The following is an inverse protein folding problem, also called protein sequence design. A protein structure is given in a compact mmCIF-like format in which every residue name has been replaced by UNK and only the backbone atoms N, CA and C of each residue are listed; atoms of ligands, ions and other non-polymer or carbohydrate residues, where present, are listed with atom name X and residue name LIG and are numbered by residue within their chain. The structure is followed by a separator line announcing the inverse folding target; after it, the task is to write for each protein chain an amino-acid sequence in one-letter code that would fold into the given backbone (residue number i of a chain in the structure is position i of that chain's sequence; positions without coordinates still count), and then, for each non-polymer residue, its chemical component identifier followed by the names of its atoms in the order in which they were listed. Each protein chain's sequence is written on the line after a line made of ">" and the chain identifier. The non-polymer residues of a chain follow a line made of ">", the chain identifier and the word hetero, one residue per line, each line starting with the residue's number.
data_IF_984648861549
#
_entry.id   IF_984648861549
#
_cell.length_a   1.000
_cell.length_b   1.000
_cell.length_c   1.000
_cell.angle_alpha   90.00
_cell.angle_beta   90.00
_cell.angle_gamma   90.00
#
_symmetry.space_group_name_H-M   'P 1'
#
loop_
_entity.id
_entity.type
_entity.pdbx_description
1 polymer ?
#
# COMPACT_ATOMS: atom_id res chain seq x y z
N UNK A 1 -14.01 15.32 -3.91
CA UNK A 1 -14.45 15.10 -2.77
C UNK A 1 -15.09 15.78 -1.46
N UNK A 2 -14.73 16.53 -1.14
CA UNK A 2 -15.24 17.78 -0.09
C UNK A 2 -16.58 17.79 -0.43
N UNK A 3 -17.43 17.88 -1.14
CA UNK A 3 -18.80 18.08 -1.08
C UNK A 3 -19.65 16.52 -0.88
N UNK A 4 -18.74 15.62 -1.76
CA UNK A 4 -19.22 14.12 -1.35
C UNK A 4 -19.14 13.82 -0.10
N UNK A 5 -18.47 14.14 0.74
CA UNK A 5 -18.16 13.73 2.14
C UNK A 5 -19.05 14.98 2.69
N UNK A 6 -19.77 16.03 2.73
CA UNK A 6 -20.22 16.73 3.15
C UNK A 6 -22.00 16.36 2.76
N UNK A 7 -22.02 14.86 2.00
CA UNK A 7 -23.93 14.52 1.42
C UNK A 7 -24.14 15.43 0.66
N UNK A 8 -23.50 15.97 -0.23
CA UNK A 8 -23.80 16.88 -1.78
C UNK A 8 -22.91 16.33 -2.42
N UNK A 9 -22.93 14.54 -3.00
CA UNK A 9 -21.77 14.47 -4.12
C UNK A 9 -22.45 15.33 -5.12
N UNK A 10 -21.67 15.18 -6.14
CA UNK A 10 -21.49 15.09 -7.68
C UNK A 10 -22.23 14.46 -8.73
N UNK A 11 -23.02 14.59 -9.17
CA UNK A 11 -23.60 13.97 -10.29
C UNK A 11 -22.83 12.40 -11.11
N UNK A 12 -21.80 11.86 -10.57
CA UNK A 12 -20.64 10.91 -10.63
C UNK A 12 -21.27 9.39 -9.57
N UNK A 13 -21.63 8.62 -10.58
CA UNK A 13 -22.16 7.35 -9.78
C UNK A 13 -21.09 6.91 -8.21
N UNK A 14 -19.84 7.24 -8.89
CA UNK A 14 -18.54 6.63 -7.41
C UNK A 14 -18.65 7.63 -6.40
N UNK A 15 -18.91 9.17 -7.03
CA UNK A 15 -19.26 10.28 -5.67
C UNK A 15 -20.71 10.01 -4.91
N UNK A 16 -21.63 9.38 -5.96
CA UNK A 16 -22.98 9.07 -5.47
C UNK A 16 -22.83 7.82 -4.01
N UNK A 17 -22.43 6.59 -4.89
CA UNK A 17 -22.26 5.20 -3.70
C UNK A 17 -21.55 6.04 -2.40
N UNK A 18 -20.66 6.37 -2.72
CA UNK A 18 -19.38 6.65 -1.20
C UNK A 18 -20.42 7.72 -0.78
N UNK A 19 -20.93 8.72 -1.05
CA UNK A 19 -21.91 9.17 -0.20
C UNK A 19 -22.93 8.63 0.65
N UNK A 20 -23.59 7.29 -0.19
CA UNK A 20 -24.50 6.70 0.34
C UNK A 20 -24.06 6.00 1.39
N UNK A 21 -23.26 5.51 0.92
CA UNK A 21 -21.69 4.37 1.84
C UNK A 21 -21.61 4.94 3.35
N UNK A 22 -20.84 6.41 3.27
CA UNK A 22 -20.99 7.37 4.68
C UNK A 22 -21.93 7.28 5.72
N UNK A 23 -23.25 7.67 4.51
CA UNK A 23 -24.17 7.84 5.38
C UNK A 23 -24.96 6.49 6.40
N UNK A 24 -24.68 5.45 5.17
CA UNK A 24 -25.21 4.51 6.20
C UNK A 24 -24.24 3.74 7.28
N UNK A 25 -22.64 4.23 6.82
CA UNK A 25 -21.90 3.93 7.90
C UNK A 25 -22.25 4.53 9.49
N UNK A 26 -22.07 6.04 8.64
CA UNK A 26 -22.93 6.80 9.95
C UNK A 26 -23.92 6.41 10.89
N UNK A 27 -25.12 5.66 10.16
CA UNK A 27 -26.69 5.38 10.78
C UNK A 27 -26.16 4.00 11.30
N UNK A 28 -25.71 3.01 11.31
CA UNK A 28 -25.71 1.71 11.70
C UNK A 28 -24.34 2.19 12.89
N UNK A 29 -23.75 2.92 12.83
CA UNK A 29 -22.40 2.88 13.91
C UNK A 29 -23.01 4.28 15.42
N UNK A 30 -23.80 4.79 14.76
CA UNK A 30 -24.53 5.79 15.91
C UNK A 30 -23.62 7.14 15.45
N UNK A 31 -22.81 7.38 14.09
CA UNK A 31 -22.03 8.49 14.48
C UNK A 31 -20.80 8.07 14.73
N UNK A 32 -20.30 6.93 15.82
CA UNK A 32 -19.37 6.29 16.04
C UNK A 32 -18.02 6.33 15.24
N UNK A 33 -18.48 5.58 13.71
CA UNK A 33 -17.29 5.51 12.46
C UNK A 33 -17.50 6.40 11.99
N UNK A 34 -16.09 7.24 11.80
CA UNK A 34 -16.53 8.36 10.61
C UNK A 34 -15.24 8.30 9.79
N UNK A 35 -15.20 8.32 8.55
CA UNK A 35 -14.25 8.76 7.48
C UNK A 35 -12.99 10.04 7.65
N UNK A 36 -11.92 9.78 7.94
CA UNK A 36 -10.80 10.93 7.80
C UNK A 36 -11.47 11.55 5.70
N UNK A 37 -11.27 13.08 6.42
CA UNK A 37 -11.59 13.83 5.10
C UNK A 37 -9.52 13.88 4.73
N UNK A 38 -8.76 14.43 6.01
CA UNK A 38 -7.58 14.44 5.51
C UNK A 38 -7.14 12.96 5.09
N UNK A 39 -6.50 12.26 5.67
CA UNK A 39 -6.38 11.05 5.07
C UNK A 39 -6.89 10.58 3.77
N UNK A 40 -8.30 11.01 3.12
CA UNK A 40 -8.77 10.62 1.82
C UNK A 40 -8.08 11.52 0.77
N UNK A 41 -7.75 12.77 0.99
CA UNK A 41 -7.85 13.69 0.35
C UNK A 41 -5.27 13.81 0.57
N UNK A 42 -5.35 13.34 1.70
CA UNK A 42 -4.04 12.95 1.19
C UNK A 42 -3.47 11.64 0.28
N UNK A 43 -4.38 10.23 0.29
CA UNK A 43 -4.25 9.42 -0.14
C UNK A 43 -4.61 10.15 -2.42
N UNK A 44 -5.11 10.60 -2.43
CA UNK A 44 -5.10 11.20 -3.54
C UNK A 44 -4.64 12.35 -4.24
N UNK A 45 -4.24 13.33 -3.49
CA UNK A 45 -2.99 13.79 -3.37
C UNK A 45 -1.65 13.19 -4.08
N UNK A 46 -1.24 12.35 -2.85
CA UNK A 46 -0.19 11.53 -3.26
C UNK A 46 0.05 10.89 -4.72
N UNK A 47 -1.47 10.31 -4.80
CA UNK A 47 -1.29 9.44 -6.27
C UNK A 47 -1.44 10.25 -7.45
N UNK A 48 -1.94 11.45 -7.19
CA UNK A 48 -1.93 12.80 -8.25
C UNK A 48 -1.02 13.00 -8.87
N UNK A 49 0.42 13.13 -7.51
CA UNK A 49 1.34 13.37 -7.89
C UNK A 49 2.38 12.41 -8.58
N UNK A 50 1.98 11.25 -8.60
CA UNK A 50 2.71 9.75 -9.10
C UNK A 50 2.15 9.70 -10.79
N UNK A 51 1.05 10.53 -11.10
CA UNK A 51 0.65 10.11 -12.32
C UNK A 51 1.73 10.19 -13.83
N UNK A 52 2.55 10.95 -13.75
CA UNK A 52 4.29 10.90 -14.37
C UNK A 52 4.92 9.57 -14.18
N UNK A 53 4.71 9.02 -13.48
CA UNK A 53 5.79 7.72 -13.14
C UNK A 53 7.13 7.87 -12.80
N UNK A 54 7.12 9.01 -11.94
CA UNK A 54 8.80 9.73 -11.93
C UNK A 54 9.53 8.56 -11.18
N UNK A 55 10.58 8.84 -11.09
CA UNK A 55 11.71 7.83 -9.99
C UNK A 55 11.23 8.43 -8.57
N UNK A 56 11.43 7.80 -7.40
CA UNK A 56 11.59 8.00 -6.25
C UNK A 56 13.01 8.83 -6.04
N UNK A 57 13.13 10.06 -5.19
CA UNK A 57 14.64 10.38 -5.38
C UNK A 57 15.35 9.69 -3.87
N UNK A 58 14.56 8.82 -3.46
CA UNK A 58 15.68 7.93 -2.24
C UNK A 58 14.22 6.88 -1.60
N UNK A 59 15.07 5.55 -1.13
CA UNK A 59 13.69 4.85 -0.16
C UNK A 59 13.23 5.42 0.61
N UNK A 60 13.43 6.22 1.51
CA UNK A 60 12.42 7.50 2.09
C UNK A 60 11.21 8.01 1.33
N UNK A 61 11.19 8.62 0.13
CA UNK A 61 10.31 8.70 -0.34
C UNK A 61 9.50 7.83 -0.92
N UNK A 62 9.81 6.80 -1.33
CA UNK A 62 9.05 5.88 -1.83
C UNK A 62 7.99 5.40 -0.33
N UNK A 63 8.56 5.06 0.84
CA UNK A 63 8.39 4.66 2.16
C UNK A 63 6.92 5.88 2.18
N UNK A 64 7.12 7.35 2.30
CA UNK A 64 6.45 8.14 2.35
C UNK A 64 5.28 8.38 1.15
N UNK A 65 5.18 7.52 -0.13
CA UNK A 65 4.33 7.18 -0.86
C UNK A 65 3.92 6.35 -0.06
N UNK A 66 4.33 5.20 0.23
CA UNK A 66 3.55 3.80 0.35
C UNK A 66 2.40 4.27 1.76
N UNK A 67 3.15 5.49 2.62
CA UNK A 67 2.20 5.39 3.84
C UNK A 67 1.21 6.49 3.41
N UNK A 68 1.10 7.59 2.54
CA UNK A 68 0.55 8.28 2.06
C UNK A 68 -0.51 7.45 0.97
N UNK A 69 -0.23 6.44 0.48
CA UNK A 69 -1.49 5.82 0.06
C UNK A 69 -2.09 4.42 0.57
N UNK A 70 -0.84 3.41 0.99
CA UNK A 70 -1.71 1.97 1.32
C UNK A 70 -1.59 2.08 2.66
N UNK A 71 -0.69 2.93 3.59
CA UNK A 71 -1.07 2.57 4.71
C UNK A 71 -2.50 3.64 5.29
N UNK A 72 -2.57 4.65 4.67
CA UNK A 72 -3.96 5.72 4.81
C UNK A 72 -5.26 5.16 4.01
N UNK A 73 -5.14 3.99 3.48
CA UNK A 73 -5.93 3.59 3.15
C UNK A 73 -6.35 2.37 4.02
N UNK A 74 -5.61 1.53 4.92
CA UNK A 74 -5.75 0.76 6.47
C UNK A 74 -6.33 2.10 7.33
N UNK A 75 -5.61 3.04 7.59
CA UNK A 75 -6.30 4.01 8.69
C UNK A 75 -7.79 4.01 7.95
N UNK A 76 -8.19 4.68 6.52
CA UNK A 76 -9.46 4.76 6.38
C UNK A 76 -10.79 3.41 6.59
N UNK A 77 -9.83 2.33 6.43
CA UNK A 77 -10.55 1.08 6.59
C UNK A 77 -10.87 0.73 8.35
N UNK A 78 -10.15 0.78 8.78
CA UNK A 78 -9.96 1.25 9.96
C UNK A 78 -10.98 2.37 11.26
N UNK A 79 -10.98 3.09 9.90
CA UNK A 79 -11.92 4.69 10.60
C UNK A 79 -13.42 4.07 10.29
N UNK A 80 -13.74 3.34 9.35
CA UNK A 80 -14.53 2.34 9.20
C UNK A 80 -14.98 1.34 10.10
N UNK A 81 -14.36 1.04 11.38
CA UNK A 81 -14.70 0.39 12.17
C UNK A 81 -14.62 1.22 13.31
N UNK A 82 -15.66 1.76 14.47
CA UNK A 82 -15.78 2.39 15.56
C UNK A 82 -14.81 2.50 16.55
N UNK A 83 -13.28 2.26 15.98
CA UNK A 83 -12.21 2.01 17.07
C UNK A 83 -11.47 3.58 16.79
N UNK A 84 -10.82 3.64 17.92
CA UNK A 84 -10.07 4.80 17.86
C UNK A 84 -9.02 4.13 18.58
N UNK A 85 -8.05 3.74 18.07
CA UNK A 85 -6.63 2.32 18.31
C UNK A 85 -5.37 3.20 17.62
N UNK A 86 -4.68 4.11 18.45
CA UNK A 86 -3.20 4.64 17.97
C UNK A 86 -2.57 3.09 17.79
N UNK A 87 -2.57 1.67 18.67
CA UNK A 87 -2.19 0.45 18.47
C UNK A 87 -2.48 0.21 16.93
N UNK A 88 -3.23 0.38 16.56
CA UNK A 88 -3.84 -0.54 15.39
C UNK A 88 -3.49 0.31 14.21
N UNK A 89 -3.33 1.62 14.24
CA UNK A 89 -3.15 2.41 13.33
C UNK A 89 -1.39 2.16 13.30
N UNK A 90 -0.85 2.16 14.30
CA UNK A 90 0.83 2.28 14.29
C UNK A 90 1.51 0.51 13.29
N UNK A 91 0.36 -0.41 13.90
CA UNK A 91 0.25 -1.60 12.92
C UNK A 91 -0.19 -1.66 11.77
N UNK A 92 -0.97 -0.92 11.30
CA UNK A 92 -1.23 -0.49 9.82
C UNK A 92 -0.32 0.00 8.69
N UNK A 93 0.23 1.21 9.93
CA UNK A 93 1.39 2.01 9.26
C UNK A 93 2.47 0.83 8.60
N UNK A 94 2.73 0.54 9.47
CA UNK A 94 4.12 -0.36 8.55
C UNK A 94 3.61 -1.72 7.59
N UNK A 95 2.27 -2.16 8.04
CA UNK A 95 1.85 -3.00 6.93
C UNK A 95 1.16 -1.98 5.91
N UNK A 96 0.99 -1.23 5.90
CA UNK A 96 0.78 -0.25 4.70
C UNK A 96 2.29 0.01 3.80
N UNK A 97 2.55 0.86 4.18
CA UNK A 97 4.25 0.78 3.88
C UNK A 97 5.35 -0.53 3.31
N UNK A 98 4.59 -1.68 3.70
CA UNK A 98 4.99 -2.95 3.42
C UNK A 98 4.21 -3.53 1.85
N UNK A 99 2.95 -3.03 2.11
CA UNK A 99 2.25 -3.73 1.21
C UNK A 99 2.11 -2.31 -0.10
N UNK A 100 2.68 -1.09 0.30
CA UNK A 100 2.67 0.14 -1.07
C UNK A 100 4.40 -0.16 -1.64
N UNK A 101 5.07 -0.59 -0.72
CA UNK A 101 6.38 -1.10 -1.49
C UNK A 101 6.37 -2.21 -2.46
N UNK A 102 5.83 -3.28 -1.85
CA UNK A 102 5.66 -4.17 -2.68
C UNK A 102 4.74 -4.23 -3.66
N UNK A 103 3.59 -3.47 -4.03
CA UNK A 103 3.45 -3.02 -5.23
C UNK A 103 3.56 -1.89 -6.06
N UNK A 104 4.41 -1.46 -5.91
CA UNK A 104 5.54 -0.72 -6.46
C UNK A 104 6.63 -1.41 -7.01
N UNK A 105 7.23 -3.06 -6.84
CA UNK A 105 7.71 -4.14 -7.44
C UNK A 105 7.37 -4.19 -8.16
N UNK A 106 6.12 -4.80 -7.70
CA UNK A 106 5.43 -5.99 -8.70
C UNK A 106 4.73 -4.89 -9.87
N UNK A 107 4.01 -3.71 -9.84
CA UNK A 107 4.50 -2.78 -10.67
C UNK A 107 5.26 -2.79 -11.75
N UNK A 108 6.21 -2.75 -11.66
CA UNK A 108 7.87 -2.30 -12.23
C UNK A 108 7.74 -2.77 -13.52
N UNK A 109 7.40 -4.24 -13.74
CA UNK A 109 7.44 -4.72 -15.32
C UNK A 109 6.30 -4.29 -15.98
N UNK A 110 4.94 -3.90 -15.61
CA UNK A 110 4.14 -3.42 -16.51
C UNK A 110 3.99 -1.64 -16.71
N UNK A 111 5.16 -1.09 -16.14
CA UNK A 111 4.69 0.39 -16.00
C UNK A 111 6.25 0.50 -16.62
N UNK A 112 7.31 -0.24 -16.38
CA UNK A 112 8.78 -0.26 -17.87
C UNK A 112 8.67 -0.64 -19.41
N UNK A 113 7.67 -1.80 -18.75
CA UNK A 113 7.33 -2.32 -20.30
C UNK A 113 5.80 -2.44 -20.71
N UNK A 114 5.08 -1.27 -20.72
CA UNK A 114 3.99 -0.94 -21.37
C UNK A 114 3.51 -1.96 -22.39
N UNK A 115 2.03 -2.71 -22.59
CA UNK A 115 2.20 -3.69 -23.82
C UNK A 115 1.65 -2.87 -24.80
N UNK A 116 2.01 -3.08 -25.86
CA UNK A 116 1.71 -2.47 -27.49
C UNK A 116 -0.55 -2.21 -27.07
N UNK A 117 -0.82 -0.70 -27.03
CA UNK A 117 -2.12 -0.58 -27.14
C UNK A 117 -2.48 -1.17 -28.13
N UNK A 118 -3.50 -2.24 -28.25
CA UNK A 118 -4.60 -2.68 -29.26
C UNK A 118 -5.26 -1.37 -29.65
N UNK A 119 -4.68 -0.49 -30.52
CA UNK A 119 -5.14 0.11 -31.37
C UNK A 119 -6.18 -0.47 -32.48
N UNK A 120 -7.58 0.01 -31.96
CA UNK A 120 -8.96 -0.54 -32.42
C UNK A 120 -8.59 -0.31 -34.08
N UNK A 121 -8.82 -1.29 -34.61
CA UNK A 121 -8.44 -1.03 -36.41
C UNK A 121 -9.65 0.40 -36.91
N UNK A 122 -10.54 1.31 -36.66
CA UNK A 122 -11.84 1.81 -36.94
C UNK A 122 -10.94 2.98 -37.28
N UNK A 123 -9.86 3.89 -36.72
CA UNK A 123 -9.72 5.20 -36.54
C UNK A 123 -8.55 5.29 -37.80
N UNK A 124 -8.41 4.59 -38.82
CA UNK A 124 -7.48 5.48 -39.71
C UNK A 124 -7.95 6.27 -40.57
N UNK A 125 -7.36 7.37 -39.34
CA UNK A 125 -7.88 8.95 -39.79
C UNK A 125 -7.84 10.10 -39.16
N UNK A 126 -6.90 10.45 -38.07
CA UNK A 126 -6.38 11.28 -37.98
C UNK A 126 -4.61 10.87 -37.23
N UNK A 127 -3.53 11.49 -38.19
CA UNK A 127 -2.24 11.94 -37.30
C UNK A 127 -2.06 12.88 -36.55
N UNK A 128 -2.35 12.60 -35.57
CA UNK A 128 -1.50 13.62 -34.64
C UNK A 128 -0.90 12.36 -33.66
N UNK A 129 0.78 12.74 -33.36
CA UNK A 129 1.56 11.78 -32.94
C UNK A 129 1.27 12.17 -31.42
N UNK A 130 0.29 11.03 -30.67
CA UNK A 130 0.13 10.71 -28.94
C UNK A 130 1.76 9.82 -28.95
N UNK A 131 2.68 9.78 -28.53
CA UNK A 131 3.82 9.29 -28.38
C UNK A 131 3.42 7.75 -27.58
N UNK A 132 3.89 6.69 -28.33
CA UNK A 132 3.86 5.61 -27.06
C UNK A 132 4.58 5.76 -25.98
N UNK A 133 3.50 5.39 -24.76
CA UNK A 133 4.25 5.21 -23.54
C UNK A 133 5.24 4.87 -23.71
N UNK A 134 6.09 5.99 -23.33
CA UNK A 134 7.54 5.19 -22.88
C UNK A 134 7.28 4.83 -21.22
N UNK A 135 8.26 3.65 -21.41
CA UNK A 135 8.41 3.19 -20.00
C UNK A 135 9.01 3.66 -18.77
N UNK A 136 9.09 3.62 -17.60
CA UNK A 136 9.42 3.68 -16.61
C UNK A 136 9.76 2.91 -15.25
N UNK A 137 11.01 3.24 -15.34
CA UNK A 137 11.66 2.72 -13.83
C UNK A 137 11.34 3.00 -12.57
N UNK A 138 10.24 2.56 -11.99
CA UNK A 138 9.60 3.52 -10.19
C UNK A 138 11.04 3.00 -9.51
N UNK A 139 12.09 2.96 -9.22
CA UNK A 139 12.86 2.60 -8.33
C UNK A 139 13.70 3.68 -7.58
N UNK A 140 14.09 3.33 -6.32
CA UNK A 140 14.81 4.79 -6.07
C UNK A 140 15.83 4.73 -6.54
N UNK A 141 16.43 6.15 -7.13
CA UNK A 141 17.77 6.46 -7.36
C UNK A 141 18.83 6.37 -6.77
N UNK A 142 18.63 6.64 -5.29
CA UNK A 142 19.88 5.98 -4.56
C UNK A 142 20.13 4.59 -4.59
N UNK A 143 19.06 4.03 -4.66
CA UNK A 143 19.15 2.44 -4.44
C UNK A 143 19.93 1.80 -6.17
N UNK A 144 18.93 2.63 -6.98
CA UNK A 144 19.72 1.64 -8.28
C UNK A 144 20.85 2.65 -8.75
N UNK A 145 21.91 3.73 -8.38
CA UNK A 145 22.93 4.45 -8.78
C UNK A 145 23.77 3.61 -7.71
N UNK A 146 23.62 2.94 -5.92
CA UNK A 146 24.04 2.22 -5.47
C UNK A 146 24.56 0.87 -5.70
N UNK A 147 23.50 0.04 -6.66
CA UNK A 147 23.56 -1.03 -7.51
C UNK A 147 24.27 -0.90 -8.91
N UNK A 148 24.69 0.36 -9.15
CA UNK A 148 25.20 0.29 -10.54
C UNK A 148 23.80 0.25 -11.95
N UNK A 149 22.17 0.18 -11.55
CA UNK A 149 21.50 0.35 -12.66
C UNK A 149 21.64 1.12 -13.20
N UNK A 150 21.53 0.82 -14.77
CA UNK A 150 21.06 2.04 -15.66
C UNK A 150 19.30 1.82 -16.33
N UNK A 151 19.03 2.92 -16.65
CA UNK A 151 17.67 2.96 -16.89
C UNK A 151 17.53 2.41 -18.31
N UNK A 152 18.24 2.48 -19.29
CA UNK A 152 18.16 2.14 -20.68
C UNK A 152 18.88 0.71 -20.59
N UNK A 153 20.17 0.03 -20.14
CA UNK A 153 19.70 -1.14 -19.51
C UNK A 153 18.91 -2.36 -19.20
N UNK A 154 17.71 -1.71 -18.45
CA UNK A 154 17.15 -2.24 -17.77
C UNK A 154 15.92 -2.67 -19.36
N UNK A 155 15.98 -1.02 -19.56
CA UNK A 155 14.79 -1.39 -21.28
C UNK A 155 15.05 -2.24 -22.32
N UNK A 156 16.92 -2.55 -22.34
CA UNK A 156 17.03 -3.49 -23.19
C UNK A 156 17.21 -4.86 -23.34
N UNK A 157 18.17 -5.00 -21.94
CA UNK A 157 18.30 -6.68 -21.15
C UNK A 157 16.82 -7.36 -20.12
N UNK A 158 16.28 -6.23 -20.00
CA UNK A 158 14.83 -6.29 -18.62
C UNK A 158 15.11 -7.60 -17.75
N UNK A 159 15.42 -8.68 -17.08
CA UNK A 159 15.77 -9.32 -16.15
C UNK A 159 17.12 -9.11 -15.90
N UNK A 160 18.00 -9.33 -16.95
CA UNK A 160 19.51 -9.14 -17.19
C UNK A 160 19.87 -8.05 -17.19
N UNK A 161 19.26 -7.39 -16.81
CA UNK A 161 20.35 -5.58 -16.73
C UNK A 161 20.85 -5.53 -15.30
N UNK A 162 22.26 -5.64 -15.37
CA UNK A 162 23.26 -5.54 -14.46
C UNK A 162 22.56 -4.53 -13.14
N UNK A 163 22.73 -5.22 -12.10
CA UNK A 163 22.46 -4.56 -10.67
C UNK A 163 20.72 -4.53 -10.09
N UNK A 164 19.98 -4.67 -11.37
CA UNK A 164 18.55 -4.74 -11.03
C UNK A 164 18.30 -5.48 -10.01
N UNK A 165 18.82 -6.96 -9.37
CA UNK A 165 18.27 -7.76 -8.87
C UNK A 165 18.54 -7.32 -7.20
N UNK A 166 19.86 -6.82 -7.40
CA UNK A 166 20.56 -5.96 -6.46
C UNK A 166 19.64 -5.05 -6.27
N UNK A 167 19.24 -3.91 -6.45
CA UNK A 167 18.52 -2.70 -6.36
C UNK A 167 17.03 -3.33 -6.01
N UNK A 168 16.14 -4.12 -6.62
CA UNK A 168 15.35 -4.93 -6.10
C UNK A 168 15.03 -5.28 -4.89
N UNK A 169 15.87 -6.21 -4.29
CA UNK A 169 16.58 -6.85 -3.17
C UNK A 169 16.65 -6.30 -2.52
N UNK A 170 17.21 -4.71 -2.52
CA UNK A 170 17.63 -3.71 -1.67
C UNK A 170 16.22 -2.89 -1.18
N UNK A 171 15.11 -2.98 -2.12
CA UNK A 171 13.73 -2.41 -1.80
C UNK A 171 12.49 -3.15 -1.00
N UNK A 172 12.95 -4.58 -1.43
CA UNK A 172 12.21 -5.92 -0.97
C UNK A 172 12.74 -5.63 0.33
N UNK A 173 14.10 -6.01 0.89
CA UNK A 173 14.37 -5.79 1.67
C UNK A 173 13.59 -4.56 3.45
N UNK A 174 13.75 -3.51 2.65
CA UNK A 174 12.82 -2.57 2.95
C UNK A 174 10.89 -2.84 3.69
N UNK A 175 10.53 -3.32 2.28
CA UNK A 175 9.13 -4.17 2.30
C UNK A 175 9.01 -5.27 3.54
N UNK A 176 10.24 -6.26 3.76
CA UNK A 176 10.23 -6.88 4.83
C UNK A 176 10.57 -6.91 5.96
N UNK A 177 11.61 -6.06 6.34
CA UNK A 177 11.59 -5.35 7.33
C UNK A 177 10.70 -4.11 8.29
N UNK A 178 9.30 -4.02 7.13
CA UNK A 178 8.64 -3.24 7.65
C UNK A 178 7.20 -4.44 8.44
N UNK A 179 7.22 -5.52 7.32
CA UNK A 179 6.63 -6.80 8.38
C UNK A 179 7.04 -7.70 8.86
N UNK A 180 8.56 -7.69 9.68
CA UNK A 180 9.56 -8.24 10.74
C UNK A 180 9.09 -7.02 12.20
N UNK A 181 9.17 -6.01 11.57
CA UNK A 181 8.18 -4.76 12.81
C UNK A 181 7.13 -5.33 13.22
N UNK A 182 6.61 -5.57 12.54
CA UNK A 182 4.86 -5.47 12.67
C UNK A 182 4.94 -6.84 13.58
N UNK A 183 5.67 -7.96 13.01
CA UNK A 183 5.72 -9.26 14.08
C UNK A 183 6.44 -8.91 15.49
N UNK A 184 7.42 -8.20 15.60
CA UNK A 184 7.65 -8.08 16.40
C UNK A 184 7.13 -7.07 17.59
N UNK A 185 6.09 -6.21 16.99
CA UNK A 185 5.10 -5.36 17.52
C UNK A 185 4.24 -5.97 18.50
N UNK A 186 3.42 -6.69 17.19
CA UNK A 186 2.53 -8.18 18.00
C UNK A 186 3.03 -9.34 18.73
N UNK A 187 4.22 -9.58 18.92
CA UNK A 187 4.98 -10.17 19.91
C UNK A 187 4.72 -9.37 21.60
N UNK A 188 5.52 -8.34 21.38
CA UNK A 188 5.61 -7.17 22.68
C UNK A 188 4.27 -7.11 23.09
N UNK A 189 2.78 -7.12 22.38
CA UNK A 189 1.79 -6.47 22.39
C UNK A 189 1.05 -7.36 23.42
N UNK A 190 1.12 -8.80 23.10
CA UNK A 190 0.69 -9.86 23.44
C UNK A 190 1.28 -10.29 24.64
N UNK A 191 2.57 -9.82 25.06
CA UNK A 191 3.07 -9.84 26.48
C UNK A 191 2.92 -9.11 27.18
N UNK A 192 1.79 -8.28 26.98
CA UNK A 192 1.12 -6.92 27.78
C UNK A 192 2.51 -5.93 27.58
N UNK A 193 3.48 -5.55 26.92
CA UNK A 193 4.66 -4.74 26.85
C UNK A 193 3.76 -3.38 25.66
N UNK A 194 4.58 -2.40 25.11
CA UNK A 194 4.39 -1.55 24.55
C UNK A 194 4.99 -2.28 23.17
N UNK A 195 4.68 -1.20 21.85
CA UNK A 195 5.31 -1.38 20.18
C UNK A 195 6.44 -1.83 20.48
N UNK A 196 7.44 -1.28 21.14
CA UNK A 196 8.81 -1.41 21.16
C UNK A 196 9.48 0.06 20.52
N UNK A 197 8.48 0.94 20.29
CA UNK A 197 9.10 2.29 19.72
C UNK A 197 7.78 2.68 19.45
N UNK A 198 8.78 4.23 19.42
CA UNK A 198 7.04 5.70 19.49
C UNK A 198 6.48 5.64 18.19
N UNK A 199 4.88 5.46 17.52
CA UNK A 199 4.27 5.79 16.41
C UNK A 199 4.68 7.12 15.15
N UNK A 200 5.82 7.03 14.30
CA UNK A 200 5.88 8.26 14.25
C UNK A 200 4.98 9.32 13.52
N UNK A 201 4.00 8.56 13.24
CA UNK A 201 2.72 9.10 12.66
C UNK A 201 1.76 9.85 13.56
N UNK A 202 2.07 9.24 15.27
CA UNK A 202 1.08 9.73 16.22
C UNK A 202 0.49 11.07 16.66
N UNK A 203 1.35 11.81 16.31
CA UNK A 203 0.99 13.00 16.33
C UNK A 203 0.12 13.82 15.14
N UNK A 204 0.01 13.29 13.95
CA UNK A 204 -0.85 13.89 13.50
C UNK A 204 -2.38 14.00 13.85
N UNK A 205 -2.86 15.02 13.35
CA UNK A 205 -4.17 15.13 13.91
C UNK A 205 -5.69 14.39 13.83
N UNK A 206 -5.33 13.73 12.47
CA UNK A 206 -5.83 12.13 12.09
C UNK A 206 -5.89 11.35 13.42
N UNK A 207 -4.95 11.05 13.87
CA UNK A 207 -4.45 10.02 14.60
C UNK A 207 -4.71 10.27 16.25
N UNK A 208 -5.17 11.72 16.20
CA UNK A 208 -5.29 12.13 17.99
C UNK A 208 -7.09 11.85 17.82
N UNK A 209 -7.15 11.11 19.23
CA UNK A 209 -8.72 10.62 19.16
C UNK A 209 -8.96 10.94 20.66
N UNK A 210 -10.00 12.32 20.97
CA UNK A 210 -10.25 12.82 22.15
C UNK A 210 -10.83 11.25 23.33
N UNK A 211 -11.50 10.53 22.31
CA UNK A 211 -11.67 9.58 23.30
C UNK A 211 -11.23 8.15 22.83
N UNK A 212 -9.80 8.38 24.10
CA UNK A 212 -9.28 6.55 23.66
C UNK A 212 -10.38 5.82 24.59
N UNK A 213 -10.64 4.87 24.26
CA UNK A 213 -11.63 3.49 24.73
C UNK A 213 -10.96 3.37 25.95
N UNK A 214 -10.66 3.84 27.32
CA UNK A 214 -10.43 3.61 28.40
C UNK A 214 -11.05 1.94 28.65
N UNK A 215 -11.77 0.96 27.83
CA UNK A 215 -11.92 -0.16 28.24
C UNK A 215 -11.61 -1.30 27.40
N UNK A 216 -10.48 -0.86 26.74
CA UNK A 216 -9.96 -2.01 25.94
C UNK A 216 -8.40 -2.30 25.67
N UNK A 217 -8.33 -3.03 25.93
CA UNK A 217 -6.52 -3.14 26.14
C UNK A 217 -5.69 -3.20 24.33
N UNK A 218 -4.41 -2.70 24.45
CA UNK A 218 -3.93 -2.84 22.87
C UNK A 218 -4.07 -3.84 22.45
N UNK A 219 -3.76 -5.57 22.75
CA UNK A 219 -4.19 -6.36 22.44
C UNK A 219 -5.90 -6.74 22.07
N UNK A 220 -6.75 -6.45 22.87
CA UNK A 220 -8.14 -6.21 22.47
C UNK A 220 -8.37 -5.76 21.02
N UNK A 221 -7.43 -4.07 20.85
CA UNK A 221 -7.89 -3.29 19.50
C UNK A 221 -7.16 -3.81 18.65
N UNK A 222 -6.29 -4.36 18.39
CA UNK A 222 -5.29 -5.17 17.36
C UNK A 222 -6.04 -6.56 16.89
N UNK A 223 -6.51 -6.99 17.86
CA UNK A 223 -6.95 -8.47 17.85
C UNK A 223 -8.52 -8.16 16.84
N UNK A 224 -9.36 -6.81 17.32
CA UNK A 224 -10.65 -5.93 16.49
C UNK A 224 -10.44 -6.10 15.58
N UNK A 225 -9.14 -5.47 14.84
CA UNK A 225 -8.51 -4.73 14.01
C UNK A 225 -7.98 -5.71 12.64
N UNK A 226 -7.78 -7.03 13.26
CA UNK A 226 -6.76 -8.12 12.78
C UNK A 226 -7.24 -8.06 11.16
N UNK A 227 -8.66 -8.26 11.07
CA UNK A 227 -8.98 -8.39 9.42
C UNK A 227 -8.41 -7.24 8.52
N UNK A 228 -8.30 -6.07 9.15
CA UNK A 228 -7.70 -4.95 8.04
C UNK A 228 -6.45 -4.98 7.91
N UNK A 229 -5.45 -5.93 8.72
CA UNK A 229 -3.69 -6.54 8.80
C UNK A 229 -4.09 -7.51 7.60
N UNK A 230 -5.38 -7.63 7.21
CA UNK A 230 -4.44 -9.25 6.31
C UNK A 230 -3.80 -8.83 4.54
N UNK A 231 -3.46 -7.93 4.41
CA UNK A 231 -2.33 -7.48 3.28
C UNK A 231 -1.53 -7.88 3.92
N UNK A 232 -0.76 -7.70 4.85
CA UNK A 232 0.37 -8.68 5.27
C UNK A 232 0.67 -9.97 5.11
N UNK A 233 -0.16 -10.63 4.75
CA UNK A 233 -0.10 -12.30 4.33
C UNK A 233 0.10 -12.30 3.08
N UNK A 234 -0.72 -11.58 2.13
CA UNK A 234 -0.35 -11.35 0.47
C UNK A 234 0.94 -10.81 0.28
N UNK A 235 1.37 -9.97 1.14
CA UNK A 235 2.52 -9.08 1.21
C UNK A 235 3.60 -10.10 1.35
N UNK A 236 3.71 -10.21 2.84
CA UNK A 236 4.38 -11.50 2.73
C UNK A 236 5.23 -13.03 1.93
N UNK A 237 3.32 -13.41 1.61
CA UNK A 237 3.53 -14.55 0.28
C UNK A 237 4.26 -14.34 -0.84
N UNK A 238 3.95 -12.83 -1.82
CA UNK A 238 4.61 -12.16 -2.83
C UNK A 238 6.40 -12.16 -2.42
N UNK A 239 6.52 -11.74 -1.70
CA UNK A 239 7.86 -11.28 -0.93
C UNK A 239 8.61 -12.74 -1.15
N UNK A 240 8.18 -13.80 -0.38
CA UNK A 240 9.27 -15.10 -0.25
C UNK A 240 8.86 -15.38 -1.97
N UNK A 241 7.72 -15.35 -2.51
CA UNK A 241 8.26 -15.72 -3.89
C UNK A 241 9.10 -14.72 -4.42
N UNK A 242 9.33 -13.73 -4.66
CA UNK A 242 10.20 -12.40 -5.16
C UNK A 242 11.52 -13.26 -4.47
N UNK A 243 12.07 -13.26 -3.45
CA UNK A 243 13.33 -14.19 -3.07
C UNK A 243 13.31 -15.65 -2.97
N UNK A 244 12.61 -16.51 -3.85
CA UNK A 244 12.50 -17.50 -3.97
C UNK A 244 13.28 -17.80 -5.76
N UNK A 245 13.14 -16.41 -6.57
CA UNK A 245 13.53 -15.95 -7.71
C UNK A 245 14.76 -15.01 -8.07
N UNK A 246 15.51 -15.15 -6.82
CA UNK A 246 16.93 -14.52 -6.63
C UNK A 246 16.73 -13.12 -7.31
N UNK A 247 15.26 -12.63 -6.71
CA UNK A 247 14.74 -10.94 -6.43
C UNK A 247 14.75 -10.97 -8.26
N UNK A 248 14.57 -11.50 -9.44
CA UNK A 248 13.87 -11.25 -10.57
C UNK A 248 13.06 -11.08 -10.58
N UNK A 249 12.06 -9.81 -10.90
CA UNK A 249 11.01 -9.22 -11.00
C UNK A 249 10.35 -9.67 -11.97
N UNK A 250 10.55 -9.89 -13.04
CA UNK A 250 9.81 -10.30 -14.20
C UNK A 250 9.60 -11.36 -14.20
N UNK A 251 9.77 -12.44 -13.43
CA UNK A 251 9.10 -13.84 -13.46
C UNK A 251 7.79 -13.80 -13.65
N UNK A 252 7.03 -14.56 -15.09
CA UNK A 252 5.94 -14.78 -14.89
C UNK A 252 4.52 -14.93 -13.65
N UNK A 253 5.34 -15.94 -12.90
CA UNK A 253 4.95 -16.68 -11.92
C UNK A 253 4.57 -15.65 -10.68
N UNK A 254 4.71 -14.38 -10.62
CA UNK A 254 5.03 -13.47 -9.70
C UNK A 254 3.58 -12.81 -10.05
N UNK A 255 3.29 -12.46 -11.18
CA UNK A 255 1.90 -11.65 -11.68
C UNK A 255 1.07 -12.51 -10.87
N UNK A 256 1.09 -13.97 -11.15
CA UNK A 256 -0.34 -14.97 -10.37
C UNK A 256 -0.06 -14.88 -9.38
N UNK A 257 -2.03 -15.22 -8.59
CA UNK A 257 -2.26 -15.23 -7.39
C UNK A 257 -2.01 -16.46 -6.73
N UNK A 258 -1.71 -16.50 -5.58
CA UNK A 258 -0.72 -17.51 -4.84
C UNK A 258 -1.75 -18.31 -4.38
N UNK A 259 -1.72 -19.89 -4.87
CA UNK A 259 -2.89 -20.72 -4.37
C UNK A 259 -3.03 -20.99 -3.10
N UNK A 260 -1.61 -20.90 -2.26
CA UNK A 260 -1.90 -20.64 -0.70
C UNK A 260 -2.31 -19.50 0.30
N UNK A 261 -2.56 -18.09 -0.38
CA UNK A 261 -3.50 -17.32 -0.26
C UNK A 261 -4.18 -17.31 0.65
N UNK A 262 -5.83 -18.51 0.12
CA UNK A 262 -6.74 -18.07 0.83
C UNK A 262 -6.50 -19.29 2.32
N UNK A 263 -5.53 -19.96 2.11
CA UNK A 263 -5.84 -21.40 3.63
C UNK A 263 -4.59 -20.17 4.43
N UNK A 264 -3.47 -19.47 4.11
CA UNK A 264 -2.91 -18.43 5.04
C UNK A 264 -3.88 -17.72 5.46
N UNK A 265 -4.25 -16.74 4.52
CA UNK A 265 -5.45 -16.14 5.29
C UNK A 265 -6.54 -16.53 6.37
N UNK A 266 -6.81 -17.37 5.95
CA UNK A 266 -7.95 -18.37 7.10
C UNK A 266 -7.06 -18.71 8.34
N UNK A 267 -6.19 -19.19 8.17
CA UNK A 267 -5.16 -19.73 9.60
C UNK A 267 -4.47 -18.20 10.17
N UNK A 268 -4.28 -17.18 8.79
CA UNK A 268 -3.35 -16.18 9.88
C UNK A 268 -5.02 -15.46 10.62
N UNK A 269 -6.08 -15.40 9.97
CA UNK A 269 -7.17 -14.08 10.80
C UNK A 269 -7.70 -15.70 12.17
N UNK A 270 -7.50 -16.54 12.51
CA UNK A 270 -7.78 -17.72 13.54
C UNK A 270 -7.10 -17.42 14.06
N UNK A 271 -6.08 -17.54 13.89
CA UNK A 271 -5.04 -17.17 15.15
C UNK A 271 -3.93 -15.93 15.41
N UNK A 272 -4.75 -14.81 14.74
CA UNK A 272 -4.18 -13.22 14.90
C UNK A 272 -2.66 -13.25 14.46
N UNK A 273 -2.17 -14.05 13.73
CA UNK A 273 -0.75 -13.73 13.21
C UNK A 273 -0.43 -13.67 12.36
N UNK A 274 0.57 -13.68 11.33
CA UNK A 274 0.81 -13.90 9.94
C UNK A 274 2.18 -14.29 9.88
#
# INVERSE_FOLDING_TARGET
>A
MAKTLSGSPPKEPIAILLASAISDLTERTQGRARISKGWLNRMINAREQTLTNDPYPDIAALESYAESTYSTLLYLTLSALPMTSVTADHVASHIGKAAGIAAVLRGLPLVAFPGASTQRPDQAGTTMAGGAKQGAVMLPLDVMAQAGVKEEEVFRLGSEAPGLRDAVFTVATRASDHLITVQQMLSNIRAGQDAGHEFEHGHEEDHQYDFQSQNETPLQEVNRAFGVFMPAVGTRLWLDRLESHDFDIFQPELLRSDWKLPWKAYMAFTRKTF
#
